data_IF_729975109097
#
_entry.id   IF_729975109097
#
_cell.length_a   1.000
_cell.length_b   1.000
_cell.length_c   1.000
_cell.angle_alpha   90.00
_cell.angle_beta   90.00
_cell.angle_gamma   90.00
#
_symmetry.space_group_name_H-M   'P 1'
#
loop_
_entity.id
_entity.type
_entity.pdbx_description
1 polymer ?
#
# COMPACT_ATOMS: atom_id res chain seq x y z
N UNK A 1 6.38 2.19 -10.70
CA UNK A 1 7.39 1.04 -9.48
C UNK A 1 8.55 2.23 -10.16
N UNK A 2 9.07 1.68 -11.39
CA UNK A 2 10.35 2.20 -12.20
C UNK A 2 10.73 3.39 -11.94
N UNK A 3 9.77 4.20 -12.03
CA UNK A 3 9.73 5.94 -12.06
C UNK A 3 10.29 6.48 -10.45
N UNK A 4 10.54 5.32 -9.55
CA UNK A 4 10.75 5.80 -7.89
C UNK A 4 12.29 5.32 -8.15
N UNK A 5 13.10 4.73 -9.31
CA UNK A 5 14.51 4.23 -8.67
C UNK A 5 14.63 3.40 -7.56
N UNK A 6 13.94 2.68 -7.28
CA UNK A 6 13.65 1.58 -6.11
C UNK A 6 13.64 0.35 -6.85
N UNK A 7 14.58 -0.70 -5.61
CA UNK A 7 15.00 -1.82 -6.16
C UNK A 7 13.78 -2.85 -5.65
N UNK A 8 13.51 -4.15 -6.06
CA UNK A 8 12.54 -4.67 -5.47
C UNK A 8 12.53 -5.21 -3.95
N UNK A 9 14.15 -5.88 -3.91
CA UNK A 9 14.70 -5.42 -2.56
C UNK A 9 14.41 -4.72 -1.16
N UNK A 10 14.21 -3.62 -1.97
CA UNK A 10 13.61 -2.36 -1.47
C UNK A 10 12.35 -2.44 -0.86
N UNK A 11 11.53 -2.68 -2.13
CA UNK A 11 10.16 -1.98 -2.17
C UNK A 11 9.58 -3.47 -0.91
N UNK A 12 10.04 -4.99 -0.82
CA UNK A 12 9.91 -5.59 -0.29
C UNK A 12 10.11 -5.75 1.15
N UNK A 13 11.01 -5.00 1.64
CA UNK A 13 11.80 -4.53 3.20
C UNK A 13 10.48 -3.56 3.66
N UNK A 14 10.36 -2.50 2.34
CA UNK A 14 9.48 -1.33 2.93
C UNK A 14 7.90 -1.79 2.93
N UNK A 15 7.67 -2.60 2.09
CA UNK A 15 6.01 -3.15 1.75
C UNK A 15 5.80 -4.19 2.70
N UNK A 16 6.79 -4.96 3.56
CA UNK A 16 6.44 -6.15 4.39
C UNK A 16 6.07 -6.96 3.50
N UNK A 17 6.21 -7.56 2.46
CA UNK A 17 5.90 -8.55 1.57
C UNK A 17 7.12 -9.39 1.14
N UNK A 18 7.34 -10.46 0.80
CA UNK A 18 8.33 -11.25 0.43
C UNK A 18 8.95 -10.76 -1.48
N UNK A 19 9.97 -11.20 -1.33
CA UNK A 19 10.56 -10.91 -2.79
C UNK A 19 9.90 -11.83 -4.11
N UNK A 20 9.99 -13.32 -3.35
CA UNK A 20 9.11 -13.75 -4.15
C UNK A 20 7.41 -13.42 -4.46
N UNK A 21 6.74 -13.05 -3.75
CA UNK A 21 5.62 -12.28 -3.87
C UNK A 21 5.55 -11.12 -4.88
N UNK A 22 6.50 -10.39 -4.86
CA UNK A 22 6.33 -9.21 -5.89
C UNK A 22 6.78 -9.52 -7.09
N UNK A 23 7.75 -10.38 -6.91
CA UNK A 23 8.17 -11.07 -8.34
C UNK A 23 7.09 -11.56 -9.15
N UNK A 24 6.50 -12.59 -8.22
CA UNK A 24 4.97 -13.02 -8.99
C UNK A 24 3.97 -11.64 -9.37
N UNK A 25 3.74 -10.69 -8.73
CA UNK A 25 2.88 -9.86 -9.10
C UNK A 25 3.39 -9.06 -10.22
N UNK A 26 4.78 -8.73 -10.24
CA UNK A 26 5.27 -7.82 -11.73
C UNK A 26 4.91 -8.52 -12.55
N UNK A 27 5.34 -10.11 -12.93
CA UNK A 27 5.24 -10.73 -13.40
C UNK A 27 3.80 -11.22 -14.08
N UNK A 28 3.16 -10.87 -13.66
CA UNK A 28 1.29 -10.90 -13.85
C UNK A 28 0.68 -12.43 -13.31
N UNK A 29 1.81 -12.74 -12.26
CA UNK A 29 1.22 -14.27 -12.07
C UNK A 29 0.35 -14.14 -10.89
N UNK A 30 0.28 -13.21 -10.30
CA UNK A 30 -0.97 -12.92 -9.00
C UNK A 30 -1.15 -11.59 -8.94
N UNK A 31 -2.58 -11.48 -8.50
CA UNK A 31 -3.07 -10.19 -7.75
C UNK A 31 -2.82 -9.75 -7.03
N UNK A 32 -2.12 -8.64 -6.28
CA UNK A 32 -2.51 -8.58 -5.10
C UNK A 32 -3.92 -8.40 -4.54
N UNK A 33 -3.90 -8.31 -3.52
CA UNK A 33 -5.12 -8.32 -2.46
C UNK A 33 -5.50 -6.72 -2.01
N UNK A 34 -6.50 -6.49 -1.91
CA UNK A 34 -6.20 -4.56 -1.59
C UNK A 34 -5.37 -4.49 -0.26
N UNK A 35 -5.14 -5.05 0.73
CA UNK A 35 -4.45 -4.64 1.35
C UNK A 35 -2.85 -4.60 1.36
N UNK A 36 -2.27 -5.54 0.37
CA UNK A 36 -1.60 -5.85 -0.01
C UNK A 36 -0.68 -4.77 -1.27
N UNK A 37 -1.76 -4.10 -1.94
CA UNK A 37 -1.84 -2.86 -2.65
C UNK A 37 -1.10 -1.75 -2.21
N UNK A 38 -2.37 -1.39 -1.26
CA UNK A 38 -1.71 -0.43 0.10
C UNK A 38 -0.20 -0.68 0.55
N UNK A 39 -0.17 -1.69 1.34
CA UNK A 39 1.19 -2.17 1.93
C UNK A 39 2.16 -1.53 0.39
N UNK A 40 2.13 -2.21 -0.65
CA UNK A 40 2.84 -1.28 -1.78
C UNK A 40 3.15 0.48 -1.79
N UNK A 41 1.90 1.00 -1.87
CA UNK A 41 2.11 2.14 -1.78
C UNK A 41 2.58 2.84 -1.00
N UNK A 42 2.56 2.22 -0.13
CA UNK A 42 3.24 2.85 1.57
C UNK A 42 4.68 2.70 1.19
N UNK A 43 5.30 1.46 1.06
CA UNK A 43 6.51 1.08 0.43
C UNK A 43 6.99 2.39 -0.49
N UNK A 44 6.39 2.40 -1.83
CA UNK A 44 6.51 3.38 -2.66
C UNK A 44 6.60 4.72 -2.20
N UNK A 45 6.00 4.86 -1.41
CA UNK A 45 5.98 6.11 -1.01
C UNK A 45 4.82 6.84 -1.82
N UNK A 46 4.12 6.59 -2.30
CA UNK A 46 2.55 6.51 -3.25
C UNK A 46 1.98 8.00 -2.58
N UNK A 47 1.64 8.77 -3.79
CA UNK A 47 0.43 9.73 -2.59
C UNK A 47 -0.71 9.16 -2.95
N UNK A 48 -1.63 10.30 -2.35
CA UNK A 48 -3.52 9.97 -2.74
C UNK A 48 -3.88 9.18 -3.94
N UNK A 49 -3.19 10.08 -4.76
CA UNK A 49 -3.67 10.09 -6.40
C UNK A 49 -3.12 9.00 -7.00
N UNK A 50 -1.70 8.57 -6.73
CA UNK A 50 -0.91 7.39 -7.76
C UNK A 50 -1.90 5.99 -6.66
N UNK A 51 -2.32 6.00 -5.22
CA UNK A 51 -2.54 5.04 -4.79
C UNK A 51 -3.92 4.54 -5.10
N UNK A 52 -4.77 5.90 -5.72
CA UNK A 52 -6.06 5.56 -6.06
C UNK A 52 -6.03 4.65 -7.69
N UNK A 53 -5.02 5.54 -8.44
CA UNK A 53 -4.82 5.05 -9.47
C UNK A 53 -4.92 3.42 -9.53
N UNK A 54 -3.66 2.90 -8.79
CA UNK A 54 -3.41 1.96 -8.62
C UNK A 54 -4.59 0.71 -8.29
N UNK A 55 -5.72 1.54 -7.45
CA UNK A 55 -6.21 0.29 -7.18
C UNK A 55 -7.38 0.57 -8.23
N UNK A 56 -7.80 1.21 -8.86
CA UNK A 56 -8.57 1.64 -9.76
C UNK A 56 -8.18 0.33 -11.15
N UNK A 57 -6.59 0.47 -11.48
CA UNK A 57 -6.38 -0.60 -12.64
C UNK A 57 -6.21 -2.00 -12.25
N UNK A 58 -6.06 -2.32 -10.36
CA UNK A 58 -6.65 -3.68 -10.45
C UNK A 58 -7.55 -3.84 -10.25
N UNK A 59 -8.70 -3.39 -10.38
CA UNK A 59 -10.33 -3.44 -10.20
C UNK A 59 -10.50 -3.45 -8.44
N UNK A 60 -9.58 -3.08 -7.64
CA UNK A 60 -10.05 -2.92 -6.46
C UNK A 60 -10.95 -1.47 -5.73
N UNK A 61 -11.35 -1.75 -4.87
CA UNK A 61 -12.41 -0.48 -4.70
C UNK A 61 -11.44 0.85 -3.77
N UNK A 62 -11.36 2.08 -4.45
CA UNK A 62 -10.91 2.99 -4.50
C UNK A 62 -10.85 3.57 -2.84
N UNK A 63 -9.84 3.84 -2.03
CA UNK A 63 -10.11 4.44 -0.92
C UNK A 63 -11.23 5.33 -1.10
N UNK A 64 -11.99 5.46 0.17
CA UNK A 64 -13.00 6.19 0.70
C UNK A 64 -13.33 7.14 1.71
N UNK A 65 -13.05 8.49 1.84
CA UNK A 65 -12.89 8.97 2.70
C UNK A 65 -13.51 9.14 3.92
N UNK A 66 -14.71 8.48 3.45
CA UNK A 66 -15.88 8.63 4.79
C UNK A 66 -16.15 7.18 5.16
N UNK A 67 -15.21 6.55 5.09
CA UNK A 67 -14.91 5.42 5.73
C UNK A 67 -13.46 5.21 6.56
N UNK A 68 -14.13 5.10 7.50
CA UNK A 68 -12.64 5.55 9.10
C UNK A 68 -11.89 4.53 8.32
N UNK A 69 -11.33 3.10 8.14
CA UNK A 69 -10.13 2.65 7.80
C UNK A 69 -9.36 4.02 7.06
N UNK A 70 -10.68 4.03 5.85
CA UNK A 70 -9.70 4.27 4.38
C UNK A 70 -9.33 5.63 4.68
N UNK A 71 -10.05 6.62 5.83
CA UNK A 71 -9.55 7.64 5.93
C UNK A 71 -8.51 8.12 6.63
N UNK A 72 -8.14 6.94 7.87
CA UNK A 72 -6.70 7.21 8.68
C UNK A 72 -5.47 6.68 7.16
N UNK A 73 -5.97 5.42 6.36
CA UNK A 73 -5.22 4.89 5.50
C UNK A 73 -4.83 6.18 4.76
N UNK A 74 -5.75 7.30 4.00
CA UNK A 74 -5.16 8.82 3.28
C UNK A 74 -4.77 9.22 4.38
N UNK A 75 -4.80 9.41 5.02
CA UNK A 75 -4.17 10.55 6.00
C UNK A 75 -2.77 10.40 6.09
N UNK A 76 -2.51 9.00 6.31
CA UNK A 76 -0.84 7.94 6.55
C UNK A 76 -0.36 7.92 5.17
N UNK A 77 -0.78 8.21 3.67
CA UNK A 77 -0.36 8.91 2.89
C UNK A 77 0.15 9.78 2.52
N UNK A 78 -0.76 10.85 2.53
CA UNK A 78 -0.78 12.13 2.66
C UNK A 78 0.56 12.92 3.56
N UNK A 79 0.55 12.27 4.52
CA UNK A 79 2.00 12.27 5.27
C UNK A 79 3.08 11.79 5.46
N UNK A 80 3.38 11.17 4.26
CA UNK A 80 4.44 10.22 4.04
C UNK A 80 4.65 9.08 5.07
N UNK A 81 3.82 8.95 5.76
CA UNK A 81 3.77 7.61 7.10
C UNK A 81 4.45 6.44 6.54
N UNK A 82 5.56 5.68 7.31
CA UNK A 82 5.90 4.38 6.66
C UNK A 82 4.61 3.31 7.24
N UNK A 83 5.09 2.13 6.61
CA UNK A 83 3.93 1.01 6.99
C UNK A 83 3.96 0.36 8.25
N UNK A 84 4.98 0.87 9.01
CA UNK A 84 5.23 0.28 10.10
C UNK A 84 3.99 1.41 11.07
N UNK A 85 3.95 2.67 10.69
CA UNK A 85 3.49 3.81 11.19
C UNK A 85 2.07 3.75 10.82
N UNK A 86 2.03 3.56 9.77
CA UNK A 86 0.43 3.21 9.40
C UNK A 86 -0.20 2.11 10.32
N UNK A 87 0.55 1.06 10.58
CA UNK A 87 0.00 -0.16 11.15
C UNK A 87 -0.57 0.10 12.39
N UNK A 88 0.80 0.75 12.84
CA UNK A 88 0.27 1.38 14.38
C UNK A 88 -0.93 2.09 14.56
N UNK A 89 -0.74 3.27 13.74
CA UNK A 89 -2.00 4.13 13.66
C UNK A 89 -3.09 3.25 13.05
N UNK A 90 -3.55 2.63 12.73
CA UNK A 90 -4.96 1.99 12.42
C UNK A 90 -4.96 1.00 13.71
N UNK A 91 -4.10 0.21 14.03
CA UNK A 91 -4.11 -0.93 15.49
C UNK A 91 -4.35 0.34 16.45
N UNK A 92 -3.96 1.14 16.68
CA UNK A 92 -4.34 2.00 17.92
C UNK A 92 -5.51 3.19 17.89
N UNK A 93 -6.43 2.79 16.51
CA UNK A 93 -7.69 3.08 16.56
C UNK A 93 -8.72 1.94 16.36
N UNK A 94 -8.76 1.04 16.58
CA UNK A 94 -9.19 -0.27 16.69
C UNK A 94 -9.83 -0.98 14.74
N UNK A 95 -8.78 -0.05 14.42
CA UNK A 95 -9.17 -0.79 12.50
C UNK A 95 -7.86 -1.54 12.42
N UNK A 96 -8.31 -2.60 11.77
CA UNK A 96 -7.72 -3.64 10.85
C UNK A 96 -6.21 -3.45 10.23
N UNK A 97 -5.51 -3.52 10.46
CA UNK A 97 -4.15 -3.27 9.93
C UNK A 97 -4.07 -3.68 8.43
N UNK A 98 -3.16 -3.36 7.87
CA UNK A 98 -2.55 -3.34 6.30
C UNK A 98 -2.03 -4.97 6.17
N UNK A 99 -1.46 -5.34 7.28
CA UNK A 99 -0.68 -6.54 7.44
C UNK A 99 -0.23 -6.84 9.53
#
# INVERSE_FOLDING_TARGET
FERRSISKTMLAKQSGISEVYLHQVFSGRRTPSRNRLLCLCFGLGASVDEAQDLLRHARLAPLYSRDRRDAIVIFGLSHNMTLGEINDKLYAEDADTLC
#
